data_IF_573653730159
#
_entry.id   IF_573653730159
#
_cell.length_a   1.000
_cell.length_b   1.000
_cell.length_c   1.000
_cell.angle_alpha   90.00
_cell.angle_beta   90.00
_cell.angle_gamma   90.00
#
_symmetry.space_group_name_H-M   'P 1'
#
loop_
_entity.id
_entity.type
_entity.pdbx_description
1 polymer ?
#
# COMPACT_ATOMS: atom_id res chain seq x y z
N UNK A 1 8.29 -5.92 21.26
CA UNK A 1 8.24 -4.14 20.28
C UNK A 1 10.14 -4.33 20.03
N UNK A 2 10.24 -3.82 19.42
CA UNK A 2 11.70 -3.11 18.90
C UNK A 2 12.25 -2.84 20.23
N UNK A 3 13.66 -3.03 20.49
CA UNK A 3 14.43 -2.38 21.07
C UNK A 3 15.21 -0.96 20.48
N UNK A 4 14.94 -0.48 19.23
CA UNK A 4 15.47 0.63 18.63
C UNK A 4 14.75 1.87 19.59
N UNK A 5 15.17 3.05 20.23
CA UNK A 5 14.93 4.33 20.20
C UNK A 5 13.94 5.00 19.36
N UNK A 6 13.01 5.54 20.21
CA UNK A 6 12.20 6.51 19.01
C UNK A 6 12.59 7.54 18.69
N UNK A 7 12.57 7.30 17.67
CA UNK A 7 13.10 8.89 16.49
C UNK A 7 11.77 9.88 16.50
N UNK A 8 11.97 11.35 17.07
CA UNK A 8 10.79 12.22 16.59
C UNK A 8 11.38 12.47 15.20
N UNK A 9 9.84 12.83 14.73
CA UNK A 9 9.35 13.61 12.94
C UNK A 9 9.02 14.80 13.61
N UNK A 10 10.00 15.80 13.14
CA UNK A 10 9.34 17.47 13.05
C UNK A 10 9.00 17.93 12.05
N UNK A 11 8.58 19.54 12.67
CA UNK A 11 7.77 20.19 11.01
C UNK A 11 9.34 20.55 10.64
N UNK A 12 9.55 20.70 9.56
CA UNK A 12 10.57 20.74 8.32
C UNK A 12 10.40 22.65 8.53
N UNK A 13 9.32 23.39 8.74
CA UNK A 13 9.06 24.21 8.72
C UNK A 13 9.53 25.22 10.17
N UNK A 14 9.21 24.64 10.84
CA UNK A 14 9.31 24.74 12.71
C UNK A 14 9.73 23.69 13.48
N UNK A 15 11.20 23.43 13.42
CA UNK A 15 11.72 22.16 13.95
C UNK A 15 11.37 22.30 15.58
N UNK A 16 10.96 23.04 16.44
CA UNK A 16 10.57 23.16 17.38
C UNK A 16 9.22 22.20 17.81
N UNK A 17 8.31 21.83 16.53
CA UNK A 17 7.25 21.84 16.39
C UNK A 17 7.23 19.97 16.17
N UNK A 18 7.13 19.04 17.53
CA UNK A 18 7.08 17.76 17.76
C UNK A 18 5.96 17.48 16.53
N UNK A 19 5.83 16.72 15.47
CA UNK A 19 4.62 16.25 14.73
C UNK A 19 4.36 14.54 15.30
N UNK A 20 5.27 13.55 15.58
CA UNK A 20 5.14 12.42 16.03
C UNK A 20 6.52 11.60 16.33
N UNK A 21 6.28 10.85 16.85
CA UNK A 21 7.12 9.34 17.16
C UNK A 21 7.42 8.08 15.96
N UNK A 22 8.20 7.79 16.03
CA UNK A 22 8.85 6.12 15.55
C UNK A 22 10.10 5.85 15.59
N UNK A 23 9.39 4.06 15.49
CA UNK A 23 10.40 3.03 15.92
C UNK A 23 11.29 2.62 14.86
N UNK A 24 12.33 2.57 14.63
CA UNK A 24 12.90 0.99 13.62
C UNK A 24 12.53 -0.13 14.04
N UNK A 25 12.34 -0.69 13.28
CA UNK A 25 11.86 -2.22 12.91
C UNK A 25 13.58 -2.79 13.00
N UNK A 26 13.88 -3.83 14.20
CA UNK A 26 14.84 -4.34 14.36
C UNK A 26 14.87 -6.06 13.30
N UNK A 27 15.70 -6.61 12.89
CA UNK A 27 15.93 -8.05 12.21
C UNK A 27 15.03 -8.95 12.58
N UNK A 28 14.29 -9.41 14.02
CA UNK A 28 14.30 -10.29 14.35
C UNK A 28 12.11 -9.83 13.57
N UNK A 29 11.93 -8.44 13.87
CA UNK A 29 10.48 -8.05 13.38
C UNK A 29 10.43 -8.16 12.21
N UNK A 30 11.54 -7.57 11.15
CA UNK A 30 11.57 -7.82 9.50
C UNK A 30 11.31 -9.31 9.59
N UNK A 31 12.06 -10.44 10.20
CA UNK A 31 12.20 -11.76 9.89
C UNK A 31 10.47 -12.06 9.98
N UNK A 32 9.98 -11.77 11.22
CA UNK A 32 8.64 -12.04 11.26
C UNK A 32 7.76 -11.71 10.40
N UNK A 33 7.34 -10.43 9.97
CA UNK A 33 6.87 -9.70 9.47
C UNK A 33 6.87 -10.55 7.51
N UNK A 34 8.12 -10.53 7.38
CA UNK A 34 8.06 -11.65 6.12
C UNK A 34 7.42 -13.11 6.12
N UNK A 35 7.78 -13.68 7.25
CA UNK A 35 7.38 -14.96 7.57
C UNK A 35 5.59 -15.05 7.40
N UNK A 36 5.30 -13.75 8.48
CA UNK A 36 3.88 -13.21 8.33
C UNK A 36 3.04 -13.07 7.08
N UNK A 37 3.61 -12.55 5.99
CA UNK A 37 3.54 -12.11 4.68
C UNK A 37 3.41 -13.17 3.76
N UNK A 38 4.74 -13.71 4.09
CA UNK A 38 4.84 -15.21 3.29
C UNK A 38 3.75 -16.59 3.64
N UNK A 39 3.12 -16.49 4.83
CA UNK A 39 2.30 -17.69 5.29
C UNK A 39 0.56 -17.04 4.82
N UNK A 40 0.17 -15.91 4.38
CA UNK A 40 -0.89 -15.10 4.31
C UNK A 40 -0.96 -15.10 2.39
N UNK A 41 0.51 -15.31 1.79
CA UNK A 41 0.40 -15.03 0.53
C UNK A 41 -0.93 -16.26 -0.51
N UNK A 42 -0.65 -16.85 -0.11
CA UNK A 42 -1.71 -18.29 -0.90
C UNK A 42 -3.34 -17.74 -0.69
N UNK A 43 -3.37 -17.37 0.11
CA UNK A 43 -4.92 -17.23 0.72
C UNK A 43 -5.17 -15.56 0.08
N UNK A 44 -4.57 -14.81 -0.05
CA UNK A 44 -4.57 -13.27 -0.59
C UNK A 44 -4.75 -13.54 -2.04
N UNK A 45 -3.75 -14.78 -2.79
CA UNK A 45 -3.81 -14.90 -4.38
C UNK A 45 -5.34 -15.36 -4.29
N UNK A 46 -5.47 -16.27 -4.02
CA UNK A 46 -6.77 -17.20 -4.44
C UNK A 46 -8.12 -16.11 -3.68
N UNK A 47 -7.40 -15.07 -3.49
CA UNK A 47 -8.85 -14.31 -3.37
C UNK A 47 -9.45 -13.45 -4.60
N UNK A 48 -10.87 -13.33 -4.99
CA UNK A 48 -11.18 -13.13 -6.11
C UNK A 48 -10.85 -11.84 -6.75
N UNK A 49 -10.09 -11.47 -7.54
CA UNK A 49 -9.49 -10.38 -8.20
C UNK A 49 -11.10 -9.25 -7.74
N UNK A 50 -12.49 -9.54 -8.21
CA UNK A 50 -13.20 -8.58 -7.83
C UNK A 50 -13.37 -7.96 -6.21
N UNK A 51 -12.72 -8.77 -5.73
CA UNK A 51 -12.98 -8.80 -3.72
C UNK A 51 -11.90 -7.61 -3.26
N UNK A 52 -10.87 -8.34 -4.62
CA UNK A 52 -9.50 -7.79 -3.90
C UNK A 52 -9.50 -6.50 -4.38
N UNK A 53 -10.24 -5.95 -5.79
CA UNK A 53 -10.34 -4.63 -5.76
C UNK A 53 -11.62 -3.81 -5.35
N UNK A 54 -12.54 -4.54 -4.98
CA UNK A 54 -13.52 -3.41 -3.71
C UNK A 54 -13.18 -3.13 -2.26
N UNK A 55 -12.20 -4.02 -2.08
CA UNK A 55 -11.32 -3.32 -0.93
C UNK A 55 -10.53 -2.54 -1.21
N UNK A 56 -9.66 -2.15 -2.10
CA UNK A 56 -8.68 -0.45 -3.05
C UNK A 56 -9.99 0.32 -3.50
N UNK A 57 -10.79 -0.04 -3.78
CA UNK A 57 -12.04 0.95 -4.02
C UNK A 57 -11.94 1.39 -2.37
N UNK A 58 -12.95 0.94 -1.54
CA UNK A 58 -12.95 1.69 -0.51
C UNK A 58 -11.99 1.94 0.36
N UNK A 59 -10.45 1.55 0.02
CA UNK A 59 -9.29 2.43 0.45
C UNK A 59 -9.26 3.46 -0.11
N UNK A 60 -9.33 4.14 -1.59
CA UNK A 60 -9.96 5.20 -2.07
C UNK A 60 -10.72 6.39 -1.84
N UNK A 61 -12.07 5.72 -1.30
CA UNK A 61 -12.83 6.19 -0.37
C UNK A 61 -12.71 7.06 0.83
N UNK A 62 -12.00 6.11 1.41
CA UNK A 62 -11.51 6.77 2.82
C UNK A 62 -10.61 7.86 2.62
N UNK A 63 -9.45 7.76 1.85
CA UNK A 63 -8.46 8.28 1.10
C UNK A 63 -9.14 9.97 0.74
N UNK A 64 -9.91 9.95 0.71
CA UNK A 64 -10.82 10.96 0.03
C UNK A 64 -11.63 11.31 1.56
N UNK A 65 -12.02 10.88 1.86
CA UNK A 65 -13.31 11.30 3.61
C UNK A 65 -12.34 12.04 4.66
N UNK A 66 -10.59 11.10 4.31
CA UNK A 66 -9.91 11.83 5.33
C UNK A 66 -8.77 12.75 4.34
N UNK A 67 -9.24 13.57 3.27
CA UNK A 67 -8.29 14.04 2.21
C UNK A 67 -7.49 15.36 3.44
N UNK A 68 -8.15 16.03 4.61
CA UNK A 68 -7.96 17.28 5.48
C UNK A 68 -6.48 16.76 6.43
N UNK A 69 -6.83 15.58 7.14
CA UNK A 69 -5.99 15.25 7.95
C UNK A 69 -4.79 14.79 6.98
N UNK A 70 -4.54 14.51 5.83
CA UNK A 70 -3.46 13.83 5.40
C UNK A 70 -2.85 14.72 4.43
N UNK A 71 -3.60 15.71 4.25
CA UNK A 71 -3.12 16.93 3.56
C UNK A 71 -2.06 17.65 4.50
N UNK A 72 -2.66 17.71 5.95
CA UNK A 72 -1.89 18.55 7.02
C UNK A 72 -1.04 17.56 7.59
N UNK A 73 -0.79 16.53 7.47
CA UNK A 73 0.40 15.26 7.25
C UNK A 73 1.17 15.75 6.37
N UNK A 74 1.10 15.62 5.33
CA UNK A 74 1.83 15.79 3.96
C UNK A 74 2.90 17.32 4.56
N UNK A 75 2.46 18.42 4.90
CA UNK A 75 2.23 19.54 5.50
C UNK A 75 3.12 19.35 6.67
N UNK A 76 2.69 19.00 7.31
CA UNK A 76 3.54 19.17 8.77
C UNK A 76 5.02 18.18 8.60
N UNK A 77 4.88 16.80 8.21
CA UNK A 77 6.09 16.06 7.77
C UNK A 77 6.92 15.88 7.01
N UNK A 78 6.14 16.26 5.62
CA UNK A 78 7.10 16.22 4.67
C UNK A 78 7.03 17.72 4.03
N UNK A 79 6.59 18.50 4.95
CA UNK A 79 6.96 20.11 4.27
C UNK A 79 6.18 20.57 2.57
N UNK A 80 5.62 19.79 2.67
CA UNK A 80 4.84 19.81 1.14
C UNK A 80 3.48 21.33 1.58
N UNK A 81 3.78 21.90 0.18
CA UNK A 81 2.60 23.00 0.04
C UNK A 81 1.15 22.37 -0.30
N UNK A 82 0.20 23.08 0.09
CA UNK A 82 -1.28 22.85 0.37
C UNK A 82 -1.27 21.84 -1.01
N UNK A 83 -1.27 22.69 -2.22
CA UNK A 83 -1.82 22.49 -3.85
C UNK A 83 -1.14 20.80 -3.65
N UNK A 84 0.58 20.87 -3.30
CA UNK A 84 1.21 19.54 -3.68
C UNK A 84 0.81 18.49 -2.96
N UNK A 85 -0.16 18.86 -1.99
CA UNK A 85 -0.75 17.75 -0.91
C UNK A 85 -1.94 17.48 -1.59
N UNK A 86 -2.62 18.10 -1.88
CA UNK A 86 -3.86 17.79 -3.06
C UNK A 86 -3.66 16.83 -3.41
N UNK A 87 -2.78 17.33 -4.35
CA UNK A 87 -1.72 16.57 -5.48
C UNK A 87 -1.79 15.07 -5.60
N UNK A 88 -0.99 15.10 -4.36
CA UNK A 88 -0.45 13.76 -3.47
C UNK A 88 -1.45 12.84 -2.98
N UNK A 89 -2.91 13.64 -2.17
CA UNK A 89 -3.74 12.28 -2.56
C UNK A 89 -4.82 12.20 -3.53
N UNK A 90 -4.71 13.03 -4.47
CA UNK A 90 -5.78 12.75 -5.58
C UNK A 90 -4.99 11.47 -6.25
N UNK A 91 -3.76 11.73 -7.09
CA UNK A 91 -2.93 10.82 -7.35
C UNK A 91 -3.01 8.89 -6.40
N UNK A 92 -3.03 9.14 -5.01
CA UNK A 92 -2.66 7.73 -4.66
C UNK A 92 -4.04 6.91 -4.47
N UNK A 93 -5.59 7.78 -4.61
CA UNK A 93 -6.61 7.59 -5.18
C UNK A 93 -6.80 7.08 -6.45
N UNK A 94 -6.28 7.21 -7.21
CA UNK A 94 -6.41 7.58 -8.47
C UNK A 94 -5.47 6.25 -8.95
N UNK A 95 -4.16 5.54 -8.34
CA UNK A 95 -3.44 4.58 -8.41
C UNK A 95 -4.34 3.31 -7.75
N UNK A 96 -5.02 3.86 -6.40
CA UNK A 96 -5.76 2.82 -5.55
C UNK A 96 -6.82 2.20 -6.51
N UNK A 97 -7.80 3.03 -7.49
CA UNK A 97 -8.90 3.05 -8.21
C UNK A 97 -8.18 2.17 -9.79
N UNK A 98 -7.56 2.66 -10.33
CA UNK A 98 -6.97 2.44 -11.52
C UNK A 98 -6.62 0.59 -10.71
N UNK A 99 -5.93 0.57 -10.33
CA UNK A 99 -5.10 -0.95 -10.32
C UNK A 99 -6.22 -1.85 -9.39
N UNK A 100 -7.14 -1.66 -9.11
CA UNK A 100 -8.82 -2.12 -8.95
C UNK A 100 -9.25 -2.71 -10.05
N UNK A 101 -9.19 -1.65 -11.05
CA UNK A 101 -9.56 -1.93 -12.27
C UNK A 101 -9.14 -3.19 -13.35
N UNK A 102 -7.36 -3.00 -13.39
CA UNK A 102 -6.75 -3.61 -13.79
C UNK A 102 -6.32 -4.93 -13.23
N UNK A 103 -7.07 -5.02 -12.01
CA UNK A 103 -7.50 -6.31 -10.64
C UNK A 103 -8.39 -7.15 -11.90
N UNK A 104 -9.39 -6.67 -11.82
CA UNK A 104 -10.57 -7.12 -12.57
C UNK A 104 -10.27 -7.77 -14.08
N UNK A 105 -9.71 -6.56 -14.77
CA UNK A 105 -9.33 -6.91 -16.07
C UNK A 105 -8.52 -8.43 -16.68
N UNK A 106 -7.45 -7.96 -15.57
CA UNK A 106 -6.14 -8.96 -15.56
C UNK A 106 -6.33 -10.66 -15.07
N UNK A 107 -6.72 -10.07 -13.63
CA UNK A 107 -6.96 -11.66 -12.89
C UNK A 107 -8.17 -12.00 -12.64
N UNK A 108 -9.32 -11.79 -13.48
CA UNK A 108 -10.49 -11.49 -13.12
C UNK A 108 -10.82 -13.09 -13.57
N UNK A 109 -10.38 -13.38 -15.06
CA UNK A 109 -11.03 -14.54 -15.30
C UNK A 109 -9.95 -15.05 -16.41
N UNK A 110 -9.57 -16.71 -16.49
CA UNK A 110 -8.67 -16.81 -16.90
C UNK A 110 -9.21 -17.02 -18.66
N UNK A 111 -7.84 -16.26 -19.61
CA UNK A 111 -7.71 -16.64 -20.83
C UNK A 111 -7.90 -17.37 -21.60
N UNK A 112 -8.87 -17.66 -22.64
CA UNK A 112 -9.15 -19.28 -23.71
C UNK A 112 -7.94 -18.66 -24.41
N UNK A 113 -7.37 -19.61 -24.46
CA UNK A 113 -6.35 -19.92 -25.83
C UNK A 113 -6.98 -21.26 -26.73
N UNK A 114 -6.22 -20.85 -27.79
CA UNK A 114 -6.62 -22.02 -29.24
C UNK A 114 -5.97 -22.87 -29.07
N UNK A 115 -6.43 -24.00 -29.19
CA UNK A 115 -5.91 -25.52 -28.95
C UNK A 115 -6.11 -26.68 -30.00
N UNK A 116 -5.91 -27.14 -30.21
CA UNK A 116 -6.53 -28.89 -31.00
C UNK A 116 -7.80 -29.24 -30.77
N UNK A 117 -8.08 -29.80 -31.37
CA UNK A 117 -9.60 -30.40 -31.08
C UNK A 117 -9.96 -31.18 -29.87
N UNK A 118 -10.25 -30.88 -28.70
CA UNK A 118 -10.47 -31.89 -27.95
C UNK A 118 -9.66 -31.32 -26.53
N UNK A 119 -8.92 -30.41 -26.61
CA UNK A 119 -8.65 -29.41 -25.91
C UNK A 119 -9.13 -28.11 -25.23
N UNK A 120 -8.94 -28.01 -23.83
CA UNK A 120 -8.95 -26.32 -23.24
C UNK A 120 -8.02 -26.18 -22.61
N UNK A 121 -7.56 -24.90 -23.66
CA UNK A 121 -6.43 -24.31 -23.23
C UNK A 121 -6.98 -23.06 -22.34
N UNK A 122 -5.98 -22.72 -20.85
CA UNK A 122 -6.28 -21.07 -20.56
C UNK A 122 -5.02 -20.76 -20.03
N UNK A 123 -5.22 -19.28 -20.02
CA UNK A 123 -3.83 -18.65 -19.47
C UNK A 123 -4.79 -18.05 -18.11
N UNK A 124 -3.89 -18.43 -17.00
CA UNK A 124 -4.29 -17.55 -15.97
C UNK A 124 -3.19 -16.89 -15.33
N UNK A 125 -3.38 -15.48 -14.91
CA UNK A 125 -2.55 -14.65 -13.57
C UNK A 125 -2.68 -14.56 -12.54
N UNK A 126 -1.62 -15.28 -11.88
CA UNK A 126 -1.43 -15.19 -10.11
C UNK A 126 -0.02 -13.86 -9.76
N UNK A 127 -0.77 -14.14 -8.67
CA UNK A 127 0.83 -13.13 -7.41
C UNK A 127 2.01 -13.65 -8.00
N UNK A 128 3.19 -13.45 -7.74
CA UNK A 128 4.17 -13.65 -7.57
C UNK A 128 4.73 -14.33 -6.09
N UNK A 129 4.18 -14.00 -4.93
CA UNK A 129 4.62 -13.88 -3.51
C UNK A 129 4.45 -12.70 -2.64
N UNK A 130 5.80 -12.61 -2.01
CA UNK A 130 5.85 -11.14 -1.20
C UNK A 130 6.63 -10.11 -2.42
N UNK A 131 6.01 -8.91 -2.03
CA UNK A 131 6.81 -7.39 -2.50
C UNK A 131 7.33 -6.43 -1.76
N UNK A 132 8.73 -6.27 -1.65
CA UNK A 132 8.96 -5.40 -0.51
C UNK A 132 8.70 -4.07 -1.33
N UNK A 133 7.99 -2.81 -0.97
CA UNK A 133 7.57 -1.91 -1.39
C UNK A 133 8.37 -0.55 -1.05
N UNK A 134 9.62 -0.33 -1.92
CA UNK A 134 10.42 0.76 -1.09
C UNK A 134 10.13 2.00 -1.94
N UNK A 135 9.61 3.24 -0.83
CA UNK A 135 9.63 4.05 -1.33
C UNK A 135 10.37 5.74 -1.08
N UNK A 136 10.32 6.50 -1.97
CA UNK A 136 11.02 7.85 -1.71
C UNK A 136 10.05 8.87 -0.70
N UNK A 137 10.67 9.96 -0.36
CA UNK A 137 10.32 10.95 1.11
C UNK A 137 9.25 11.64 0.30
N UNK A 138 10.01 12.42 -1.10
CA UNK A 138 9.36 13.67 -1.60
C UNK A 138 7.79 13.18 -2.48
N UNK A 139 7.67 12.18 -2.75
CA UNK A 139 6.21 11.54 -2.85
C UNK A 139 5.63 10.40 -1.72
N UNK A 140 5.61 10.96 -0.55
CA UNK A 140 5.14 9.88 0.76
C UNK A 140 4.31 9.23 0.74
N UNK A 141 2.96 9.72 -0.19
CA UNK A 141 1.60 8.98 -0.33
C UNK A 141 1.29 7.97 -1.30
N UNK A 142 1.56 9.00 -2.61
CA UNK A 142 1.28 8.59 -4.00
C UNK A 142 1.98 7.48 -4.60
N UNK A 143 3.04 7.57 -4.44
CA UNK A 143 4.33 6.38 -4.78
C UNK A 143 4.58 5.60 -4.09
N UNK A 144 4.15 5.58 -2.49
CA UNK A 144 3.85 4.58 -1.51
C UNK A 144 2.92 4.22 -1.24
N UNK A 145 1.71 4.30 -1.84
CA UNK A 145 -0.05 3.57 -2.32
C UNK A 145 0.33 3.20 -3.59
N UNK A 146 0.65 3.71 -4.51
CA UNK A 146 1.37 3.24 -5.68
C UNK A 146 2.05 1.72 -5.98
N UNK A 147 2.72 1.38 -5.53
CA UNK A 147 3.29 0.67 -5.08
C UNK A 147 2.94 -0.57 -4.49
N UNK A 148 2.59 -0.48 -3.27
CA UNK A 148 1.82 -1.36 -2.71
C UNK A 148 0.22 -1.80 -3.38
N UNK A 149 -0.64 -0.93 -3.91
CA UNK A 149 -1.72 -1.34 -4.04
C UNK A 149 -1.98 -1.81 -5.43
N UNK A 150 -0.91 -1.76 -6.58
CA UNK A 150 0.21 -2.31 -7.53
C UNK A 150 -0.34 -4.03 -7.16
N UNK A 151 0.70 -4.20 -5.74
CA UNK A 151 1.06 -5.48 -5.38
C UNK A 151 -0.17 -6.30 -5.06
N UNK A 152 -1.01 -5.95 -4.24
CA UNK A 152 -2.37 -6.19 -3.48
C UNK A 152 -2.99 -6.38 -4.70
N UNK A 153 -3.40 -5.51 -5.82
CA UNK A 153 -4.18 -5.88 -6.77
C UNK A 153 -3.64 -7.35 -7.47
N UNK A 154 -2.50 -7.53 -8.08
CA UNK A 154 -1.89 -8.41 -8.45
C UNK A 154 -2.45 -9.99 -7.25
N UNK A 155 -2.57 -9.46 -6.73
CA UNK A 155 -2.76 -10.63 -5.12
C UNK A 155 -1.13 -11.40 -4.68
N UNK A 156 -0.72 -10.36 -4.46
CA UNK A 156 0.59 -10.71 -3.85
C UNK A 156 0.40 -9.98 -2.36
N UNK A 157 1.31 -10.27 -1.35
CA UNK A 157 1.50 -9.93 -0.23
C UNK A 157 2.66 -8.64 0.01
N UNK A 158 2.90 -7.80 0.74
CA UNK A 158 3.67 -6.56 0.48
C UNK A 158 4.59 -6.28 2.21
N UNK A 159 5.86 -6.18 1.95
CA UNK A 159 6.35 -5.29 2.92
C UNK A 159 6.62 -3.94 2.91
N UNK A 160 5.57 -3.02 3.59
CA UNK A 160 5.81 -1.89 3.34
C UNK A 160 6.99 -0.91 3.78
N UNK A 161 8.35 -0.17 3.02
CA UNK A 161 8.79 0.46 3.51
C UNK A 161 9.24 1.41 3.02
N UNK A 162 8.34 2.86 3.87
CA UNK A 162 8.74 4.10 3.73
C UNK A 162 10.04 4.56 3.80
N UNK A 163 9.98 5.79 2.91
CA UNK A 163 11.42 6.20 4.00
C UNK A 163 11.37 6.70 5.22
N UNK A 164 12.80 7.26 5.81
CA UNK A 164 12.44 7.31 7.27
C UNK A 164 11.86 8.97 7.41
N UNK A 165 12.54 10.17 6.65
CA UNK A 165 11.52 11.11 6.31
C UNK A 165 9.57 11.08 6.49
N UNK A 166 9.22 10.09 6.16
CA UNK A 166 7.99 10.04 5.99
C UNK A 166 7.48 8.76 6.67
N UNK A 167 7.44 8.50 7.81
CA UNK A 167 6.67 7.57 8.29
C UNK A 167 5.49 7.54 9.21
N UNK A 168 5.18 8.59 9.44
CA UNK A 168 3.79 8.89 10.14
C UNK A 168 2.46 8.64 8.82
N UNK A 169 2.88 9.63 7.92
CA UNK A 169 1.84 9.54 6.96
C UNK A 169 1.69 7.93 6.27
N UNK A 170 3.26 7.26 6.22
CA UNK A 170 2.85 5.82 5.27
C UNK A 170 2.24 5.14 6.52
N UNK A 171 2.60 4.96 7.82
CA UNK A 171 1.12 4.51 9.11
C UNK A 171 0.24 4.73 9.09
N UNK A 172 -0.68 6.32 8.90
CA UNK A 172 -1.63 6.28 8.52
C UNK A 172 -2.28 5.64 7.16
N UNK A 173 -1.38 5.67 6.00
CA UNK A 173 -1.78 5.12 4.78
C UNK A 173 -1.84 3.81 5.00
N UNK A 174 -1.50 2.94 5.49
CA UNK A 174 -1.46 1.36 6.16
C UNK A 174 -2.41 1.12 6.71
N UNK A 175 -2.65 1.89 7.88
CA UNK A 175 -3.96 1.96 8.84
C UNK A 175 -5.54 1.66 7.66
N UNK A 176 -5.60 3.02 6.77
CA UNK A 176 -6.53 3.55 5.94
C UNK A 176 -6.91 1.60 4.91
N UNK A 177 -5.90 1.12 4.49
CA UNK A 177 -5.67 -0.12 3.95
C UNK A 177 -6.18 -1.29 4.50
N UNK A 178 -5.78 -1.58 6.23
CA UNK A 178 -6.13 -1.86 6.89
C UNK A 178 -7.90 -1.80 7.16
N UNK A 179 -8.19 -0.79 7.83
CA UNK A 179 -9.73 -0.26 7.59
C UNK A 179 -10.45 -0.86 6.37
N UNK A 180 -9.87 -0.23 5.15
CA UNK A 180 -10.82 -1.11 3.99
C UNK A 180 -11.06 -2.15 3.58
N UNK A 181 -9.96 -2.75 4.77
CA UNK A 181 -10.39 -4.76 4.68
C UNK A 181 -9.10 -5.68 4.64
N UNK A 182 -7.80 -4.89 3.92
CA UNK A 182 -6.47 -5.89 4.13
C UNK A 182 -6.53 -6.31 5.15
N UNK A 183 -6.01 -7.78 5.11
CA UNK A 183 -5.54 -8.46 6.32
C UNK A 183 -4.25 -7.91 6.76
N UNK A 184 -3.91 -7.85 7.83
CA UNK A 184 -3.46 -7.63 8.59
C UNK A 184 -1.73 -7.99 8.47
N UNK A 185 -1.91 -8.98 7.75
CA UNK A 185 -0.73 -9.97 7.36
C UNK A 185 -0.33 -10.21 5.80
N UNK A 186 -1.19 -9.57 5.32
CA UNK A 186 -1.00 -9.34 3.83
C UNK A 186 -0.21 -8.41 3.13
#
# INVERSE_FOLDING_TARGET
GSSAPFTEVTNPADRRQIVGRWQAADSAQVSAALDAAHAAYDGWDHTPAAARAKILEHAADLLEQRMPEIIALCIKEAGKSVAASVSEVREAVDFARYYAQQSRRLFGAPEKLPGPTGESNELQLHGRGVFVCISPWNFPLAIFLGQITAALAAGNTVIAKPAEQTTLLAYVAVKILHEAGIPENV
#
